data_IF_984771542075
#
_entry.id   IF_984771542075
#
_cell.length_a   1.000
_cell.length_b   1.000
_cell.length_c   1.000
_cell.angle_alpha   90.00
_cell.angle_beta   90.00
_cell.angle_gamma   90.00
#
_symmetry.space_group_name_H-M   'P 1'
#
loop_
_entity.id
_entity.type
_entity.pdbx_description
1 polymer ?
#
# COMPACT_ATOMS: atom_id res chain seq x y z
N UNK A 1 -60.97 23.70 2.38
CA UNK A 1 -59.92 22.57 2.54
C UNK A 1 -59.10 22.18 2.36
N UNK A 2 -58.31 23.27 2.52
CA UNK A 2 -56.78 23.41 2.09
C UNK A 2 -56.10 23.97 2.85
N UNK A 3 -55.78 24.71 4.32
CA UNK A 3 -55.00 25.47 5.26
C UNK A 3 -54.64 24.31 6.15
N UNK A 4 -55.92 22.68 6.24
CA UNK A 4 -55.37 22.12 7.58
C UNK A 4 -53.99 21.56 6.93
N UNK A 5 -54.40 20.60 5.85
CA UNK A 5 -53.36 19.65 5.24
C UNK A 5 -51.58 20.42 5.13
N UNK A 6 -52.02 21.81 4.70
CA UNK A 6 -50.45 22.65 4.86
C UNK A 6 -49.66 22.54 6.19
N UNK A 7 -50.59 22.78 7.21
CA UNK A 7 -50.06 22.81 8.78
C UNK A 7 -49.58 21.52 8.98
N UNK A 8 -50.14 20.97 8.50
CA UNK A 8 -50.15 19.06 8.86
C UNK A 8 -48.42 18.49 7.90
N UNK A 9 -47.87 18.82 6.92
CA UNK A 9 -47.19 18.98 6.02
C UNK A 9 -46.27 19.76 6.69
N UNK A 10 -46.06 21.02 6.93
CA UNK A 10 -44.95 21.92 7.88
C UNK A 10 -44.55 21.46 8.98
N UNK A 11 -45.43 20.70 10.04
CA UNK A 11 -45.36 20.21 11.25
C UNK A 11 -45.02 18.61 10.97
N UNK A 12 -44.68 18.09 10.36
CA UNK A 12 -44.39 16.46 9.45
C UNK A 12 -42.90 17.07 9.30
N UNK A 13 -42.46 18.07 8.46
CA UNK A 13 -41.31 18.41 7.88
C UNK A 13 -40.28 18.77 8.96
N UNK A 14 -40.65 19.89 9.82
CA UNK A 14 -40.47 20.19 11.31
C UNK A 14 -40.01 19.32 12.40
N UNK A 15 -40.75 18.28 12.60
CA UNK A 15 -41.00 16.96 13.03
C UNK A 15 -39.57 15.83 12.59
N UNK A 16 -39.66 15.90 11.52
CA UNK A 16 -38.48 15.19 10.76
C UNK A 16 -37.10 16.33 10.46
N UNK A 17 -37.25 17.68 10.66
CA UNK A 17 -35.95 18.55 10.79
C UNK A 17 -35.42 18.61 12.39
N UNK A 18 -36.27 18.35 13.58
CA UNK A 18 -36.09 18.12 15.17
C UNK A 18 -35.41 17.16 15.70
N UNK A 19 -35.97 15.80 14.61
CA UNK A 19 -35.67 14.58 14.94
C UNK A 19 -33.91 14.19 14.53
N UNK A 20 -33.61 14.96 13.35
CA UNK A 20 -31.84 14.50 13.44
C UNK A 20 -30.76 15.63 14.09
N UNK A 21 -31.11 15.28 15.25
CA UNK A 21 -30.36 15.31 16.52
C UNK A 21 -29.03 14.48 16.20
N UNK A 22 -28.19 15.49 15.13
CA UNK A 22 -27.06 13.95 15.04
C UNK A 22 -25.80 14.49 16.42
N UNK A 23 -26.29 13.56 17.35
CA UNK A 23 -25.88 13.10 18.32
C UNK A 23 -24.43 12.78 18.10
N UNK A 24 -23.34 14.26 19.13
CA UNK A 24 -21.93 13.85 18.69
C UNK A 24 -21.39 12.66 18.74
N UNK A 25 -20.88 11.62 17.94
CA UNK A 25 -20.52 10.74 18.33
C UNK A 25 -19.19 10.75 19.50
N UNK A 26 -19.69 9.96 20.61
CA UNK A 26 -18.85 9.50 21.55
C UNK A 26 -17.33 9.48 21.65
N UNK A 27 -16.80 9.38 22.59
CA UNK A 27 -15.32 9.26 22.54
C UNK A 27 -14.81 8.08 22.12
N UNK A 28 -15.11 7.06 21.98
CA UNK A 28 -14.96 5.57 21.90
C UNK A 28 -15.24 5.15 20.39
N UNK A 29 -16.54 5.90 19.99
CA UNK A 29 -16.60 6.13 18.78
C UNK A 29 -15.76 6.76 17.57
N UNK A 30 -15.16 7.99 18.11
CA UNK A 30 -14.10 9.10 17.99
C UNK A 30 -12.80 8.01 17.62
N UNK A 31 -12.22 6.86 18.44
CA UNK A 31 -11.14 6.45 18.66
C UNK A 31 -11.55 5.26 17.40
N UNK A 32 -12.75 4.53 17.54
CA UNK A 32 -12.42 3.97 16.57
C UNK A 32 -12.18 4.20 14.85
N UNK A 33 -13.39 5.66 14.31
CA UNK A 33 -13.03 6.09 13.80
C UNK A 33 -11.75 6.32 13.40
N UNK A 34 -11.37 6.86 14.53
CA UNK A 34 -9.36 7.35 13.60
C UNK A 34 -8.84 6.09 13.39
N UNK A 35 -8.73 4.95 14.11
CA UNK A 35 -8.11 3.51 14.09
C UNK A 35 -8.46 2.69 12.33
N UNK A 36 -9.90 3.01 11.77
CA UNK A 36 -10.20 3.06 10.77
C UNK A 36 -9.95 3.83 9.57
N UNK A 37 -9.07 5.45 9.89
CA UNK A 37 -8.61 5.93 8.89
C UNK A 37 -7.57 6.13 8.94
N UNK A 38 -6.32 5.45 9.83
CA UNK A 38 -5.09 5.24 9.53
C UNK A 38 -4.75 3.72 8.32
N UNK A 39 -6.08 2.96 8.52
CA UNK A 39 -6.38 1.60 7.04
C UNK A 39 -5.26 0.74 7.63
N UNK A 40 -5.49 -0.08 9.10
CA UNK A 40 -4.54 -0.52 9.21
C UNK A 40 -4.40 -2.17 8.42
N UNK A 41 -5.59 -2.18 7.90
CA UNK A 41 -5.52 -3.39 6.68
C UNK A 41 -4.73 -3.33 5.51
N UNK A 42 -4.44 -1.94 5.08
CA UNK A 42 -2.98 -1.87 4.43
C UNK A 42 -1.82 -1.80 4.51
N UNK A 43 -1.61 -1.87 6.24
CA UNK A 43 0.23 -2.16 6.51
C UNK A 43 0.30 -3.62 6.17
N UNK A 44 0.13 -4.13 5.25
CA UNK A 44 0.26 -5.58 4.87
C UNK A 44 1.41 -5.32 3.98
N UNK A 45 0.61 -4.12 3.25
CA UNK A 45 2.18 -3.46 2.11
C UNK A 45 3.33 -3.19 3.09
N UNK A 46 3.54 -2.46 3.67
CA UNK A 46 4.45 -2.39 4.33
C UNK A 46 5.60 -3.91 5.19
N UNK A 47 4.93 -5.22 4.98
CA UNK A 47 5.69 -6.41 5.03
C UNK A 47 6.92 -6.53 4.27
N UNK A 48 6.74 -5.74 2.57
CA UNK A 48 7.69 -5.55 1.73
C UNK A 48 8.80 -5.24 2.26
N UNK A 49 8.87 -4.52 3.59
CA UNK A 49 10.03 -4.12 4.32
C UNK A 49 11.35 -5.34 4.66
N UNK A 50 10.84 -6.57 4.97
CA UNK A 50 11.12 -7.75 5.56
C UNK A 50 11.75 -8.31 4.55
N UNK A 51 11.65 -8.17 2.64
CA UNK A 51 12.22 -8.28 1.30
C UNK A 51 13.48 -8.63 1.87
N UNK A 52 14.20 -7.20 1.98
CA UNK A 52 15.50 -7.13 2.08
C UNK A 52 16.19 -7.95 3.19
N UNK A 53 15.41 -8.07 4.41
CA UNK A 53 15.87 -9.09 5.53
C UNK A 53 16.18 -10.92 4.99
N UNK A 54 15.09 -11.37 4.35
CA UNK A 54 14.83 -12.57 3.70
C UNK A 54 15.61 -12.94 2.95
N UNK A 55 15.93 -11.94 1.87
CA UNK A 55 16.95 -12.38 1.10
C UNK A 55 19.06 -12.43 0.99
N UNK A 56 19.00 -11.27 2.02
CA UNK A 56 20.06 -11.32 2.88
C UNK A 56 20.34 -11.81 3.81
N UNK A 57 19.86 -13.37 3.98
CA UNK A 57 19.96 -14.08 4.70
C UNK A 57 19.80 -13.16 6.13
N UNK A 58 19.45 -12.24 6.51
CA UNK A 58 19.69 -12.08 8.17
C UNK A 58 18.53 -12.09 8.97
N UNK A 59 17.36 -12.69 8.58
CA UNK A 59 16.03 -13.06 9.44
C UNK A 59 16.67 -13.27 10.56
N UNK A 60 16.84 -13.83 10.77
CA UNK A 60 17.55 -14.60 12.95
C UNK A 60 18.66 -13.92 13.08
N UNK A 61 19.13 -12.66 12.43
CA UNK A 61 20.08 -11.55 13.24
C UNK A 61 18.92 -10.99 14.24
N UNK A 62 19.51 -10.53 15.32
CA UNK A 62 18.36 -10.25 16.56
C UNK A 62 18.12 -8.61 15.94
N UNK A 63 19.59 -8.10 15.66
CA UNK A 63 19.78 -6.72 15.37
C UNK A 63 18.93 -6.23 13.88
N UNK A 64 19.33 -7.06 13.17
CA UNK A 64 18.70 -6.80 11.62
C UNK A 64 17.41 -7.08 11.74
N UNK A 65 16.72 -7.61 12.53
CA UNK A 65 15.14 -8.03 12.79
C UNK A 65 14.60 -6.85 13.35
N UNK A 66 15.09 -6.44 14.86
CA UNK A 66 14.80 -5.31 15.66
C UNK A 66 15.03 -3.91 14.67
N UNK A 67 15.84 -3.74 13.98
CA UNK A 67 15.84 -2.57 13.20
C UNK A 67 15.02 -2.63 11.89
N UNK A 68 14.28 -3.72 10.90
CA UNK A 68 13.47 -3.86 10.02
C UNK A 68 11.97 -3.80 10.72
N UNK A 69 11.84 -4.19 11.88
CA UNK A 69 10.91 -4.14 12.87
C UNK A 69 10.31 -2.92 13.45
N UNK A 70 11.21 -1.58 13.58
CA UNK A 70 11.00 -0.78 13.95
C UNK A 70 10.59 0.31 12.51
N UNK A 71 11.31 -0.25 11.69
CA UNK A 71 11.53 -0.08 10.28
C UNK A 71 9.66 0.11 9.93
N UNK A 72 9.47 -1.37 9.87
CA UNK A 72 8.00 -1.28 9.39
C UNK A 72 6.90 -0.59 10.12
N UNK A 73 7.11 -0.28 11.88
CA UNK A 73 6.53 0.53 12.67
C UNK A 73 6.46 2.20 12.09
N UNK A 74 7.50 2.36 11.49
CA UNK A 74 7.73 3.99 11.32
C UNK A 74 6.79 3.55 9.29
N UNK A 75 7.17 2.90 8.88
CA UNK A 75 6.36 2.90 7.38
C UNK A 75 4.45 2.70 8.01
N UNK A 76 3.93 2.26 8.86
CA UNK A 76 3.01 1.97 9.25
C UNK A 76 1.94 3.72 10.09
N UNK A 77 3.08 4.41 10.21
CA UNK A 77 2.83 5.29 10.66
C UNK A 77 2.82 6.80 9.28
N UNK A 78 3.80 6.02 8.82
CA UNK A 78 3.88 6.88 7.48
C UNK A 78 2.79 7.09 6.47
N UNK A 79 2.80 5.88 6.75
CA UNK A 79 1.68 5.73 5.56
C UNK A 79 0.28 5.64 5.63
N UNK A 80 -0.08 5.88 7.12
CA UNK A 80 -1.27 6.02 7.78
C UNK A 80 -1.56 7.79 7.74
N UNK A 81 -0.35 8.75 8.11
CA UNK A 81 -0.74 10.06 7.89
C UNK A 81 -0.63 10.38 6.51
N UNK A 82 -0.12 10.07 5.11
CA UNK A 82 -0.68 9.87 4.12
C UNK A 82 -2.01 9.44 3.61
N UNK A 83 -2.37 8.48 4.66
CA UNK A 83 -3.80 8.39 3.79
C UNK A 83 -4.75 9.53 4.42
N UNK A 84 -4.69 9.64 5.86
CA UNK A 84 -5.61 10.85 6.61
C UNK A 84 -5.79 11.74 5.87
N UNK A 85 -4.18 12.31 5.46
CA UNK A 85 -4.17 13.61 4.71
C UNK A 85 -4.95 13.45 3.15
N UNK A 86 -4.62 12.22 2.40
CA UNK A 86 -5.40 12.24 1.00
C UNK A 86 -6.90 12.17 1.18
N UNK A 87 -7.67 11.66 2.78
CA UNK A 87 -8.67 11.83 2.86
C UNK A 87 -8.97 12.96 3.16
N UNK A 88 -8.21 13.97 4.09
CA UNK A 88 -8.75 15.02 4.10
C UNK A 88 -8.89 16.32 2.42
N UNK A 89 -7.66 16.06 2.03
CA UNK A 89 -7.48 16.79 0.39
C UNK A 89 -8.90 16.26 -0.55
N UNK A 90 -9.40 15.09 -0.18
CA UNK A 90 -10.53 14.49 -0.87
C UNK A 90 -12.16 14.50 -0.80
N UNK A 91 -11.84 15.24 0.87
CA UNK A 91 -13.17 15.22 1.79
C UNK A 91 -14.54 15.50 1.05
N UNK A 92 -14.42 16.64 0.24
CA UNK A 92 -15.82 17.20 -0.40
C UNK A 92 -15.72 16.21 -1.58
N UNK A 93 -15.48 15.68 -2.22
CA UNK A 93 -15.32 14.60 -3.58
C UNK A 93 -15.95 13.12 -2.80
N UNK A 94 -15.27 12.89 -2.15
CA UNK A 94 -15.59 11.58 -0.70
C UNK A 94 -16.94 11.68 -0.20
N UNK A 95 -17.75 12.53 0.00
CA UNK A 95 -18.68 13.14 0.57
C UNK A 95 -20.14 12.75 -0.97
N UNK A 96 -19.74 12.99 -1.49
CA UNK A 96 -20.37 12.83 -2.81
C UNK A 96 -20.55 11.92 -3.32
N UNK A 97 -19.52 11.02 -3.07
CA UNK A 97 -19.52 9.63 -3.42
C UNK A 97 -20.11 8.41 -2.79
N UNK A 98 -20.82 7.22 -3.69
CA UNK A 98 -21.83 6.35 -2.74
C UNK A 98 -20.86 5.61 -2.54
N UNK A 99 -19.41 5.45 -1.91
CA UNK A 99 -19.07 4.24 -1.05
C UNK A 99 -18.02 5.02 -0.22
N UNK A 100 -17.37 5.89 -0.75
CA UNK A 100 -16.17 6.82 -0.01
C UNK A 100 -16.93 7.76 0.80
N UNK A 101 -18.16 7.99 1.20
CA UNK A 101 -19.12 8.51 1.52
C UNK A 101 -19.17 8.14 3.49
N UNK A 102 -19.09 6.79 2.93
CA UNK A 102 -19.11 5.81 4.38
C UNK A 102 -17.78 5.94 5.13
N UNK A 103 -16.62 7.03 4.46
CA UNK A 103 -15.29 6.70 5.24
C UNK A 103 -14.95 7.87 6.39
N UNK A 104 -14.83 7.87 7.65
CA UNK A 104 -14.96 8.14 8.87
C UNK A 104 -15.02 10.14 8.89
N UNK A 105 -13.85 10.43 8.03
CA UNK A 105 -13.72 12.19 7.66
C UNK A 105 -15.35 12.34 7.07
N UNK A 106 -15.57 11.35 5.59
CA UNK A 106 -16.63 12.09 4.89
C UNK A 106 -17.84 11.90 5.34
N UNK A 107 -18.29 11.27 6.55
CA UNK A 107 -19.34 10.43 6.93
C UNK A 107 -19.14 11.53 8.43
N UNK A 108 -18.50 12.19 8.87
CA UNK A 108 -18.51 13.38 9.84
C UNK A 108 -18.33 12.65 11.35
N UNK A 109 -17.96 11.16 11.58
CA UNK A 109 -17.64 10.71 12.52
C UNK A 109 -16.32 10.78 12.68
N UNK A 110 -15.37 11.61 12.25
CA UNK A 110 -14.04 12.06 12.93
C UNK A 110 -13.94 13.23 12.44
N UNK A 111 -14.34 14.00 13.25
CA UNK A 111 -13.61 15.52 13.23
C UNK A 111 -12.29 16.33 12.30
N UNK A 112 -12.35 17.27 11.45
CA UNK A 112 -11.12 17.53 10.79
C UNK A 112 -10.20 17.96 11.63
N UNK A 113 -10.55 18.78 13.03
CA UNK A 113 -9.21 18.86 13.84
C UNK A 113 -8.02 17.46 14.15
N UNK A 114 -9.38 16.57 14.77
CA UNK A 114 -8.60 15.39 15.14
C UNK A 114 -7.99 14.73 14.27
N UNK A 115 -8.28 14.54 12.75
CA UNK A 115 -7.44 13.97 11.31
C UNK A 115 -6.05 15.07 11.42
N UNK A 116 -6.13 16.80 11.61
CA UNK A 116 -4.91 16.84 11.36
C UNK A 116 -3.74 16.63 12.96
N UNK A 117 -4.66 17.02 14.14
CA UNK A 117 -3.45 16.53 15.14
C UNK A 117 -3.06 15.14 15.22
N UNK A 118 -3.72 14.34 14.67
CA UNK A 118 -3.08 12.81 14.58
C UNK A 118 -2.09 12.67 13.64
N UNK A 119 -2.20 13.14 12.38
CA UNK A 119 -1.04 13.49 11.62
C UNK A 119 0.16 13.81 12.00
N UNK A 120 -0.21 14.85 12.28
CA UNK A 120 1.18 15.65 13.37
C UNK A 120 1.52 14.73 14.59
N UNK A 121 0.45 13.58 15.18
CA UNK A 121 1.52 12.59 16.26
C UNK A 121 1.56 11.72 15.07
N UNK A 122 1.51 11.16 14.25
CA UNK A 122 1.94 10.30 13.52
C UNK A 122 3.14 10.09 12.83
N UNK A 123 3.56 11.76 12.57
CA UNK A 123 4.76 12.35 12.21
C UNK A 123 5.17 12.48 13.23
N UNK A 124 5.37 12.78 14.39
CA UNK A 124 6.27 12.79 15.32
C UNK A 124 6.45 11.54 15.51
N UNK A 125 5.79 10.23 15.89
CA UNK A 125 5.89 9.06 16.36
C UNK A 125 7.24 8.25 15.17
N UNK A 126 7.26 9.27 13.96
CA UNK A 126 8.11 8.82 13.31
C UNK A 126 9.35 8.83 12.95
N UNK A 127 9.52 10.26 13.55
CA UNK A 127 10.61 11.13 13.59
C UNK A 127 11.14 10.48 14.98
N UNK A 128 10.77 10.19 15.75
CA UNK A 128 11.15 9.63 17.14
C UNK A 128 11.76 7.86 16.82
N UNK A 129 10.85 7.38 16.48
CA UNK A 129 11.29 6.10 15.69
C UNK A 129 12.52 5.89 15.24
N UNK A 130 12.71 6.52 14.19
CA UNK A 130 13.88 6.76 13.48
C UNK A 130 15.17 7.65 13.87
N UNK A 131 14.94 8.21 14.73
CA UNK A 131 16.15 8.67 15.60
C UNK A 131 16.31 7.33 16.95
N UNK A 132 15.49 6.05 16.97
CA UNK A 132 15.71 5.50 17.77
C UNK A 132 15.94 4.41 17.02
N UNK A 133 15.87 4.15 15.98
CA UNK A 133 16.73 3.25 15.16
C UNK A 133 18.32 3.61 15.19
N UNK A 134 18.80 5.18 15.25
CA UNK A 134 20.16 5.41 15.07
C UNK A 134 20.64 4.78 16.24
N UNK A 135 20.30 4.30 17.61
CA UNK A 135 20.60 3.85 18.91
C UNK A 135 21.07 2.57 18.63
N UNK A 136 20.88 1.97 17.89
CA UNK A 136 20.42 0.31 17.26
C UNK A 136 21.84 0.17 16.79
N UNK A 137 22.98 0.00 17.07
CA UNK A 137 24.17 0.00 16.40
C UNK A 137 24.51 -1.26 15.27
N UNK A 138 24.89 -0.89 14.13
CA UNK A 138 24.88 -2.34 12.97
C UNK A 138 26.09 -2.08 11.99
N UNK A 139 26.69 -3.12 11.93
CA UNK A 139 28.18 -3.17 10.80
C UNK A 139 27.87 -1.90 9.99
N UNK A 140 28.73 -1.57 9.29
CA UNK A 140 28.10 -1.06 7.96
C UNK A 140 29.21 -0.98 6.96
N UNK A 141 28.85 -1.46 5.47
CA UNK A 141 29.66 -1.26 4.52
C UNK A 141 30.14 -0.07 4.17
N UNK A 142 31.46 -0.10 3.83
CA UNK A 142 32.22 1.33 3.42
C UNK A 142 31.15 1.96 2.43
N UNK A 143 30.48 1.43 1.29
CA UNK A 143 29.43 1.93 0.76
C UNK A 143 28.56 2.79 1.03
N UNK A 144 28.03 2.50 2.63
CA UNK A 144 26.87 2.73 3.02
C UNK A 144 27.26 3.80 4.23
N UNK A 145 28.72 3.92 4.45
CA UNK A 145 29.66 4.71 4.90
C UNK A 145 29.61 6.07 4.50
N UNK A 146 30.13 5.60 2.80
CA UNK A 146 30.30 6.91 2.01
C UNK A 146 29.14 7.76 1.62
N UNK A 147 27.97 6.96 1.44
CA UNK A 147 26.96 7.81 1.31
C UNK A 147 26.23 8.51 2.37
N UNK A 148 26.78 8.36 3.67
CA UNK A 148 26.21 9.24 5.15
C UNK A 148 25.63 8.64 5.68
N UNK A 149 25.83 6.93 6.11
CA UNK A 149 25.55 5.71 6.58
C UNK A 149 24.13 5.65 6.83
N UNK A 150 24.36 4.50 7.00
CA UNK A 150 22.50 3.71 7.03
C UNK A 150 21.31 4.34 7.56
N UNK A 151 21.78 4.79 8.91
CA UNK A 151 20.73 5.88 9.29
C UNK A 151 20.15 6.68 8.45
N UNK A 152 21.01 7.82 8.12
CA UNK A 152 20.77 8.71 7.52
C UNK A 152 20.25 8.50 5.97
N UNK A 153 20.60 7.42 4.81
CA UNK A 153 19.46 6.90 3.90
C UNK A 153 18.20 6.34 4.25
N UNK A 154 18.61 5.64 5.33
CA UNK A 154 16.91 5.49 5.86
C UNK A 154 16.29 6.65 6.29
N UNK A 155 16.66 7.47 7.19
CA UNK A 155 15.85 8.80 7.03
C UNK A 155 15.28 9.37 6.05
N UNK A 156 16.48 9.41 4.70
CA UNK A 156 15.98 10.40 3.69
C UNK A 156 15.09 9.71 2.80
N UNK A 157 14.88 8.26 3.49
CA UNK A 157 13.90 6.96 2.18
C UNK A 157 12.43 7.18 3.35
N UNK A 158 12.62 7.58 4.25
CA UNK A 158 11.11 8.04 4.71
C UNK A 158 10.17 9.18 4.28
N UNK A 159 11.40 10.14 4.39
CA UNK A 159 11.02 11.51 3.97
C UNK A 159 11.02 11.65 2.24
N UNK A 160 11.75 11.20 1.51
CA UNK A 160 11.21 10.56 0.01
C UNK A 160 9.67 9.90 -0.02
N UNK A 161 9.19 9.37 1.00
CA UNK A 161 8.22 7.81 0.48
C UNK A 161 7.27 9.52 1.39
N UNK A 162 6.79 9.47 2.10
CA UNK A 162 6.33 10.73 2.44
C UNK A 162 6.15 11.79 1.53
N UNK A 163 7.17 12.69 1.06
CA UNK A 163 6.91 13.50 0.11
C UNK A 163 6.13 13.31 -1.33
N UNK A 164 6.48 12.06 -1.65
CA UNK A 164 6.10 11.37 -2.96
C UNK A 164 4.39 11.09 -2.78
N UNK A 165 4.29 10.65 -1.70
CA UNK A 165 2.51 10.17 -1.54
C UNK A 165 1.86 11.58 -1.16
N UNK A 166 2.52 12.51 -0.32
CA UNK A 166 1.84 13.82 -0.24
C UNK A 166 1.26 14.15 -1.63
N UNK A 167 2.78 14.79 -2.31
CA UNK A 167 3.03 14.92 -4.12
C UNK A 167 1.68 14.19 -5.12
N UNK A 168 1.57 13.01 -4.47
CA UNK A 168 0.50 12.21 -5.22
C UNK A 168 -0.98 12.42 -5.04
N UNK A 169 -1.03 12.83 -3.85
CA UNK A 169 -2.51 12.79 -3.21
C UNK A 169 -2.88 14.86 -4.04
N UNK A 170 -2.14 15.42 -3.74
CA UNK A 170 -2.01 16.85 -3.94
C UNK A 170 -2.16 16.74 -5.89
N UNK A 171 -1.70 16.35 -6.37
CA UNK A 171 -1.35 16.46 -8.01
C UNK A 171 -0.88 15.70 -9.28
N UNK A 172 0.16 14.42 -8.25
CA UNK A 172 0.37 13.66 -9.59
C UNK A 172 -0.68 11.93 -10.06
N UNK A 173 -1.49 11.64 -9.15
CA UNK A 173 -3.00 11.14 -9.13
C UNK A 173 -3.77 11.49 -10.15
N UNK A 174 -3.72 12.97 -11.23
CA UNK A 174 -4.33 13.24 -11.64
C UNK A 174 -3.86 13.16 -13.54
N UNK A 175 -2.76 12.35 -13.67
CA UNK A 175 -1.76 12.30 -14.73
C UNK A 175 -1.83 11.06 -15.03
N UNK A 176 -1.79 10.99 -16.09
CA UNK A 176 -2.28 9.51 -16.74
C UNK A 176 -0.64 8.64 -16.82
N UNK A 177 -0.61 6.92 -16.53
CA UNK A 177 0.68 6.38 -16.78
C UNK A 177 1.54 6.80 -15.24
N UNK A 178 1.29 8.39 -14.66
CA UNK A 178 2.34 8.75 -13.24
C UNK A 178 2.17 8.16 -12.18
N UNK A 179 0.37 8.11 -12.40
CA UNK A 179 -0.46 7.71 -11.49
C UNK A 179 0.04 6.33 -10.44
N UNK A 180 0.17 5.12 -11.79
CA UNK A 180 1.00 3.97 -11.40
C UNK A 180 1.88 3.91 -11.02
N UNK A 181 2.97 4.47 -11.70
CA UNK A 181 4.19 4.83 -11.54
C UNK A 181 4.79 5.16 -10.18
N UNK A 182 3.86 6.00 -9.49
CA UNK A 182 4.07 6.16 -8.18
C UNK A 182 3.78 5.64 -6.88
N UNK A 183 2.26 4.62 -7.56
CA UNK A 183 2.33 3.60 -6.42
C UNK A 183 2.99 3.09 -6.67
N UNK A 184 3.90 2.30 -7.76
CA UNK A 184 5.04 1.53 -7.63
C UNK A 184 5.91 1.88 -7.17
N UNK A 185 6.16 3.42 -7.24
CA UNK A 185 7.87 3.54 -6.37
C UNK A 185 7.15 3.56 -4.99
N UNK A 186 6.01 3.70 -4.46
CA UNK A 186 5.76 3.72 -2.95
C UNK A 186 6.22 2.31 -2.73
N UNK A 187 6.33 0.97 -3.47
CA UNK A 187 6.49 -0.11 -3.03
C UNK A 187 7.88 -0.39 -2.65
N UNK A 188 8.85 0.25 -4.01
CA UNK A 188 10.16 0.08 -4.21
C UNK A 188 10.71 1.14 -3.00
N UNK A 189 10.38 2.07 -2.76
CA UNK A 189 10.46 2.64 -1.27
C UNK A 189 10.60 2.11 -0.44
N UNK A 190 9.69 1.60 0.31
CA UNK A 190 9.87 0.38 1.25
C UNK A 190 10.69 -0.75 1.04
N UNK A 191 11.09 -1.19 0.07
CA UNK A 191 12.18 -2.38 0.16
C UNK A 191 13.23 -1.67 -0.26
N UNK A 192 13.88 -0.65 -0.70
CA UNK A 192 15.03 0.16 0.01
C UNK A 192 15.10 1.00 1.44
N UNK A 193 13.93 0.56 1.89
CA UNK A 193 14.08 1.26 3.07
C UNK A 193 14.08 -0.21 4.20
N UNK A 194 13.61 -1.33 3.81
CA UNK A 194 14.15 -2.03 4.32
C UNK A 194 15.52 -3.41 4.35
N UNK A 195 16.19 -2.69 3.04
CA UNK A 195 17.75 -2.69 2.22
C UNK A 195 18.95 -2.51 3.15
N UNK A 196 18.17 -0.81 3.31
CA UNK A 196 19.49 0.17 3.58
C UNK A 196 19.13 0.29 5.28
N UNK A 197 18.21 -0.13 5.99
CA UNK A 197 18.10 -0.11 7.63
C UNK A 197 19.19 -1.39 8.23
N UNK A 198 18.78 -1.95 7.19
CA UNK A 198 20.14 -3.24 7.77
C UNK A 198 21.58 -3.41 6.93
N UNK A 199 21.94 -2.12 6.25
CA UNK A 199 22.53 -2.07 5.21
C UNK A 199 22.95 -2.88 4.79
N UNK A 200 22.67 -3.63 3.34
CA UNK A 200 22.39 -4.94 2.87
C UNK A 200 22.17 -4.23 1.51
N UNK A 201 22.61 -4.93 0.60
CA UNK A 201 22.81 -4.34 -1.19
C UNK A 201 21.72 -5.51 -1.75
N UNK A 202 20.89 -4.70 -2.43
CA UNK A 202 19.56 -4.89 -2.99
C UNK A 202 20.39 -5.59 -4.34
N UNK A 203 20.24 -7.01 -4.67
CA UNK A 203 19.99 -8.00 -6.51
C UNK A 203 19.50 -6.87 -6.98
N UNK A 204 20.14 -6.15 -8.03
CA UNK A 204 19.45 -5.71 -9.26
C UNK A 204 18.20 -5.94 -10.05
N UNK A 205 18.17 -7.40 -10.26
CA UNK A 205 17.05 -8.54 -10.73
C UNK A 205 16.07 -8.14 -9.86
N UNK A 206 16.48 -7.95 -8.05
CA UNK A 206 15.35 -7.95 -7.03
C UNK A 206 14.50 -6.98 -7.07
N UNK A 207 15.25 -5.90 -7.80
CA UNK A 207 14.82 -4.71 -7.21
C UNK A 207 14.06 -4.52 -8.90
N UNK A 208 14.66 -5.01 -9.83
CA UNK A 208 13.77 -4.75 -10.83
C UNK A 208 12.24 -5.73 -11.23
N UNK A 209 12.30 -7.06 -10.38
CA UNK A 209 11.03 -7.77 -9.94
C UNK A 209 10.09 -6.88 -9.40
N UNK A 210 10.68 -6.07 -8.10
CA UNK A 210 9.70 -5.52 -7.13
C UNK A 210 9.02 -4.15 -8.48
N UNK A 211 9.60 -3.43 -9.10
CA UNK A 211 9.08 -2.16 -9.54
C UNK A 211 7.95 -3.02 -10.75
N UNK A 212 8.36 -4.11 -11.37
CA UNK A 212 7.65 -4.41 -12.49
C UNK A 212 6.06 -4.91 -11.40
N UNK A 213 6.24 -6.15 -10.61
CA UNK A 213 5.28 -6.63 -9.64
C UNK A 213 4.51 -5.31 -9.01
N UNK A 214 4.98 -4.65 -8.61
CA UNK A 214 4.28 -2.73 -7.92
C UNK A 214 3.69 -2.43 -9.34
N UNK A 215 4.09 -2.27 -10.64
CA UNK A 215 3.45 -1.94 -12.01
C UNK A 215 2.06 -2.95 -12.26
N UNK A 216 2.25 -4.03 -12.12
CA UNK A 216 1.07 -5.12 -11.73
C UNK A 216 0.38 -4.77 -10.96
N UNK A 217 0.53 -4.80 -10.21
CA UNK A 217 -0.53 -4.53 -9.38
C UNK A 217 -1.38 -3.12 -9.18
N UNK A 218 -0.86 -2.04 -9.65
CA UNK A 218 -0.95 -0.88 -9.76
C UNK A 218 -1.48 -0.57 -11.07
N UNK A 219 -1.61 -1.35 -12.25
CA UNK A 219 -2.40 -1.73 -13.52
C UNK A 219 -3.64 -2.25 -12.67
N UNK A 220 -3.78 -3.19 -12.69
CA UNK A 220 -4.80 -4.39 -12.02
C UNK A 220 -6.03 -3.43 -11.29
N UNK A 221 -5.14 -2.36 -10.26
CA UNK A 221 -6.15 -1.63 -9.52
C UNK A 221 -6.94 -0.81 -10.38
N UNK A 222 -6.15 -0.05 -11.58
CA UNK A 222 -6.92 1.04 -13.10
C UNK A 222 -7.60 -0.01 -13.14
N UNK A 223 -7.37 -1.13 -13.89
CA UNK A 223 -8.15 -2.09 -14.34
C UNK A 223 -9.70 -2.26 -14.22
N UNK A 224 -9.57 -2.42 -12.57
CA UNK A 224 -10.90 -2.52 -12.04
C UNK A 224 -11.88 -1.71 -12.16
N UNK A 225 -10.88 -0.38 -11.31
CA UNK A 225 -11.76 0.87 -11.19
C UNK A 225 -12.23 1.33 -12.20
N UNK A 226 -11.88 1.11 -13.69
CA UNK A 226 -12.59 1.26 -15.33
C UNK A 226 -13.96 0.59 -15.26
N UNK A 227 -13.44 -0.74 -14.80
CA UNK A 227 -14.66 -1.70 -15.00
C UNK A 227 -15.55 -1.65 -13.99
N UNK A 228 -15.76 -1.03 -12.83
CA UNK A 228 -16.75 -0.92 -12.01
C UNK A 228 -17.18 0.50 -12.53
N UNK A 229 -16.75 1.41 -13.31
CA UNK A 229 -17.04 2.50 -13.75
C UNK A 229 -18.32 2.42 -14.81
N UNK A 230 -17.75 1.70 -16.02
CA UNK A 230 -18.76 1.15 -16.93
C UNK A 230 -20.25 0.96 -16.90
N UNK A 231 -20.87 0.86 -15.55
CA UNK A 231 -21.96 1.21 -15.31
C UNK A 231 -22.75 2.69 -14.99
N UNK A 232 -21.56 3.82 -14.78
CA UNK A 232 -21.77 4.63 -13.66
C UNK A 232 -20.99 6.04 -14.15
N UNK A 233 -20.98 6.25 -15.49
CA UNK A 233 -19.89 7.06 -16.11
C UNK A 233 -20.18 8.60 -15.99
N UNK A 234 -21.02 8.98 -15.00
CA UNK A 234 -21.10 10.77 -14.80
C UNK A 234 -20.34 11.16 -13.92
N UNK A 235 -19.60 10.69 -12.53
CA UNK A 235 -19.46 11.51 -11.58
C UNK A 235 -17.67 11.00 -11.05
N UNK A 236 -16.77 10.32 -11.74
CA UNK A 236 -15.32 9.24 -10.88
C UNK A 236 -14.31 10.17 -11.62
N UNK A 237 -13.51 10.11 -10.95
CA UNK A 237 -11.61 10.62 -11.43
C UNK A 237 -11.64 10.87 -13.03
N UNK A 238 -11.38 11.99 -13.71
CA UNK A 238 -11.35 12.12 -14.37
C UNK A 238 -10.20 11.16 -15.61
N UNK A 239 -9.45 11.57 -14.73
CA UNK A 239 -8.25 10.24 -15.14
C UNK A 239 -8.25 9.10 -15.83
N UNK A 240 -9.54 8.23 -15.45
CA UNK A 240 -9.77 7.16 -15.82
C UNK A 240 -10.73 7.46 -17.31
N UNK A 241 -11.20 8.00 -17.80
CA UNK A 241 -11.31 8.86 -19.05
C UNK A 241 -10.14 8.46 -20.45
N UNK A 242 -8.76 8.72 -20.01
CA UNK A 242 -7.53 8.94 -20.37
C UNK A 242 -7.44 6.80 -20.54
N UNK A 243 -7.81 6.04 -20.16
CA UNK A 243 -7.72 4.99 -19.88
C UNK A 243 -8.23 3.93 -20.60
N UNK A 244 -8.13 2.90 -21.69
CA UNK A 244 -8.90 1.71 -22.37
C UNK A 244 -8.47 0.21 -21.76
N UNK A 245 -9.82 -0.44 -21.82
CA UNK A 245 -9.21 -1.72 -20.84
C UNK A 245 -8.33 -2.39 -21.91
N UNK A 246 -8.32 -2.05 -23.38
CA UNK A 246 -7.35 -2.87 -24.07
C UNK A 246 -6.25 -2.17 -23.70
N UNK A 247 -5.71 -0.91 -23.42
CA UNK A 247 -4.52 -0.50 -23.06
C UNK A 247 -4.16 -1.23 -21.87
N UNK A 248 -4.73 -1.11 -21.23
CA UNK A 248 -4.76 -1.59 -19.03
C UNK A 248 -4.23 -3.33 -19.73
N UNK A 249 -5.20 -3.90 -20.45
CA UNK A 249 -4.85 -5.01 -20.32
C UNK A 249 -3.54 -5.41 -21.42
N UNK A 250 -3.11 -4.98 -22.44
CA UNK A 250 -1.54 -4.89 -23.07
C UNK A 250 -0.49 -4.66 -21.76
N UNK A 251 -0.78 -3.51 -21.29
CA UNK A 251 0.33 -3.19 -19.66
C UNK A 251 0.35 -4.37 -19.17
N UNK A 252 -0.85 -4.62 -18.66
CA UNK A 252 -0.81 -6.08 -17.78
C UNK A 252 0.22 -7.01 -18.58
N UNK A 253 -0.11 -7.16 -18.96
CA UNK A 253 0.73 -8.70 -20.66
C UNK A 253 1.93 -8.51 -19.92
N UNK A 254 2.59 -7.16 -20.95
CA UNK A 254 3.92 -7.23 -20.95
C UNK A 254 4.37 -7.01 -19.44
N UNK A 255 3.86 -6.33 -18.45
CA UNK A 255 4.56 -6.10 -17.14
C UNK A 255 4.77 -7.93 -16.43
N UNK A 256 3.41 -8.76 -16.46
CA UNK A 256 4.00 -9.88 -15.90
C UNK A 256 4.36 -10.66 -16.90
N UNK A 257 4.96 -10.50 -18.02
CA UNK A 257 6.02 -11.57 -18.97
C UNK A 257 7.13 -11.09 -18.49
N UNK A 258 7.42 -9.30 -18.36
CA UNK A 258 8.45 -9.08 -17.85
C UNK A 258 9.08 -9.51 -16.57
N UNK A 259 8.19 -9.70 -15.34
CA UNK A 259 7.91 -10.28 -14.06
C UNK A 259 8.63 -11.44 -13.53
N UNK A 260 7.86 -12.02 -14.73
CA UNK A 260 8.59 -14.00 -14.26
C UNK A 260 9.88 -14.02 -15.02
N UNK A 261 9.93 -13.32 -16.06
CA UNK A 261 11.48 -13.49 -16.84
C UNK A 261 12.87 -12.67 -15.94
N UNK A 262 11.78 -11.70 -15.32
CA UNK A 262 13.21 -11.01 -14.20
C UNK A 262 13.75 -12.07 -12.62
N UNK A 263 12.16 -12.54 -12.58
CA UNK A 263 11.89 -13.30 -11.39
C UNK A 263 12.61 -14.48 -11.74
N UNK A 264 13.09 -15.39 -13.15
CA UNK A 264 13.30 -16.52 -13.48
C UNK A 264 14.95 -16.12 -13.33
N UNK A 265 15.21 -14.95 -13.93
CA UNK A 265 16.72 -14.34 -13.68
C UNK A 265 17.87 -14.31 -12.19
N UNK A 266 16.43 -13.20 -11.62
CA UNK A 266 16.99 -13.29 -10.64
C UNK A 266 17.52 -14.69 -9.46
N UNK A 267 16.80 -15.96 -10.26
CA UNK A 267 16.87 -17.50 -9.49
C UNK A 267 17.87 -17.87 -10.11
N UNK A 268 18.48 -17.64 -10.99
CA UNK A 268 19.65 -17.49 -11.76
C UNK A 268 20.59 -17.30 -11.65
N UNK A 269 21.17 -15.65 -12.04
CA UNK A 269 22.22 -14.91 -11.33
C UNK A 269 22.00 -14.36 -10.13
N UNK A 270 21.11 -14.94 -9.23
CA UNK A 270 20.90 -14.17 -7.74
C UNK A 270 22.10 -14.21 -6.24
N UNK A 271 22.48 -13.28 -5.78
CA UNK A 271 24.06 -13.34 -4.91
C UNK A 271 23.91 -14.55 -4.05
N UNK A 272 23.19 -15.68 -4.17
CA UNK A 272 23.11 -16.23 -3.09
C UNK A 272 24.14 -17.96 -3.95
N UNK A 273 24.40 -17.52 -5.67
CA UNK A 273 25.01 -18.55 -6.50
C UNK A 273 24.24 -20.10 -6.09
N UNK A 274 23.23 -19.97 -5.81
CA UNK A 274 22.21 -21.29 -5.72
C UNK A 274 20.82 -21.39 -6.37
N UNK A 275 21.33 -22.01 -7.61
CA UNK A 275 20.27 -22.64 -8.69
C UNK A 275 19.18 -22.78 -7.76
N UNK A 276 18.95 -23.46 -6.69
CA UNK A 276 17.51 -24.09 -5.95
C UNK A 276 16.30 -23.14 -5.74
N UNK A 277 16.49 -22.02 -5.87
CA UNK A 277 15.40 -20.61 -5.79
C UNK A 277 14.59 -20.87 -7.01
N UNK A 278 15.15 -21.77 -8.30
CA UNK A 278 14.48 -21.90 -9.19
C UNK A 278 13.19 -22.61 -9.23
N UNK A 279 13.16 -23.40 -7.56
CA UNK A 279 11.84 -24.54 -7.42
C UNK A 279 10.42 -23.86 -7.09
N UNK A 280 10.58 -22.73 -6.85
CA UNK A 280 9.88 -21.37 -6.71
C UNK A 280 9.60 -20.63 -8.34
N UNK A 281 10.17 -20.87 -9.15
CA UNK A 281 9.31 -20.84 -10.64
C UNK A 281 7.91 -20.85 -10.57
N UNK A 282 7.26 -22.44 -10.66
CA UNK A 282 6.69 -22.57 -10.96
C UNK A 282 5.08 -22.03 -9.90
N UNK A 283 5.65 -22.07 -8.74
CA UNK A 283 4.54 -20.73 -7.58
C UNK A 283 4.56 -19.68 -8.15
N UNK A 284 5.42 -19.49 -8.24
CA UNK A 284 5.19 -17.32 -9.12
C UNK A 284 4.01 -17.59 -10.38
N UNK A 285 4.74 -18.31 -11.12
CA UNK A 285 4.22 -18.65 -12.28
C UNK A 285 2.28 -18.68 -11.88
N UNK A 286 2.01 -19.65 -11.25
CA UNK A 286 0.75 -19.96 -10.70
C UNK A 286 0.27 -19.08 -10.33
N UNK A 287 0.92 -17.87 -9.13
CA UNK A 287 0.34 -16.47 -8.83
C UNK A 287 -0.04 -15.90 -9.30
N UNK A 288 0.59 -15.87 -10.53
CA UNK A 288 0.79 -14.39 -11.01
C UNK A 288 -0.93 -15.17 -12.59
N UNK A 289 -0.92 -16.48 -12.62
CA UNK A 289 -2.48 -16.73 -13.29
C UNK A 289 -3.29 -16.97 -13.02
N UNK A 290 -2.95 -16.94 -12.06
CA UNK A 290 -4.57 -17.42 -10.37
C UNK A 290 -4.88 -15.84 -10.45
N UNK A 291 -3.98 -14.63 -10.39
CA UNK A 291 -4.50 -13.62 -10.05
C UNK A 291 -5.03 -12.66 -11.22
N UNK A 292 -4.29 -13.25 -12.74
CA UNK A 292 -5.40 -12.74 -13.93
C UNK A 292 -6.02 -13.43 -13.82
N UNK A 293 -6.76 -14.76 -13.52
CA UNK A 293 -8.00 -15.48 -13.26
C UNK A 293 -8.96 -14.51 -12.93
N UNK A 294 -8.97 -13.99 -11.43
CA UNK A 294 -9.28 -13.62 -10.26
C UNK A 294 -9.83 -12.05 -11.18
N UNK A 295 -8.69 -11.73 -11.76
CA UNK A 295 -8.89 -10.15 -12.38
C UNK A 295 -9.97 -10.35 -13.52
N UNK A 296 -9.77 -11.66 -14.15
CA UNK A 296 -10.39 -11.08 -15.92
C UNK A 296 -11.89 -11.95 -15.08
N UNK A 297 -12.02 -13.22 -14.64
CA UNK A 297 -12.95 -14.07 -14.71
C UNK A 297 -14.34 -13.67 -13.22
N UNK A 298 -13.87 -13.07 -12.05
CA UNK A 298 -14.26 -12.72 -10.89
C UNK A 298 -14.44 -11.81 -10.71
N UNK A 299 -14.14 -10.28 -11.68
CA UNK A 299 -13.82 -8.59 -11.47
C UNK A 299 -13.36 -8.80 -10.22
N UNK A 300 -12.49 -9.69 -10.07
CA UNK A 300 -11.41 -8.88 -8.56
C UNK A 300 -10.46 -8.00 -8.99
N UNK A 301 -9.75 -7.62 -8.02
CA UNK A 301 -8.34 -7.08 -8.41
C UNK A 301 -7.92 -5.52 -8.11
N UNK A 302 -9.05 -4.68 -7.57
CA UNK A 302 -9.13 -3.78 -6.81
C UNK A 302 -8.20 -3.43 -6.03
N UNK A 303 -8.13 -4.39 -4.72
CA UNK A 303 -7.42 -4.20 -3.81
C UNK A 303 -6.58 -5.47 -3.70
N UNK A 304 -5.72 -5.56 -4.09
CA UNK A 304 -4.23 -6.39 -4.04
C UNK A 304 -4.27 -7.52 -2.60
N UNK A 305 -4.33 -6.59 -1.76
CA UNK A 305 -4.64 -7.46 -0.46
C UNK A 305 -5.78 -7.87 0.14
N UNK A 306 -7.09 -7.44 -0.42
CA UNK A 306 -7.80 -8.31 -0.66
C UNK A 306 -8.09 -9.64 -1.02
N UNK A 307 -7.66 -9.83 -3.16
CA UNK A 307 -7.47 -10.65 -3.31
C UNK A 307 -6.49 -11.66 -2.62
N UNK A 308 -5.53 -11.35 -2.29
CA UNK A 308 -4.22 -12.09 -1.51
C UNK A 308 -5.12 -12.88 -0.17
N UNK A 309 -5.84 -11.69 0.70
CA UNK A 309 -6.48 -12.41 1.74
C UNK A 309 -8.01 -13.48 1.61
N UNK A 310 -8.35 -13.10 0.22
CA UNK A 310 -9.97 -13.73 0.36
C UNK A 310 -9.55 -15.22 -0.50
N UNK A 311 -8.49 -14.82 -1.46
CA UNK A 311 -8.78 -16.63 -2.18
C UNK A 311 -7.30 -17.65 -1.75
N UNK A 312 -8.11 -18.51 -0.93
CA UNK A 312 -7.45 -19.30 -0.66
C UNK A 312 -6.23 -19.95 -1.34
N UNK A 313 -6.57 -20.37 -2.65
CA UNK A 313 -5.17 -20.46 -3.54
C UNK A 313 -3.98 -19.55 -3.37
N UNK A 314 -4.74 -18.18 -3.79
CA UNK A 314 -3.44 -17.31 -3.77
C UNK A 314 -2.69 -16.90 -2.45
N UNK A 315 -3.41 -16.97 -1.06
CA UNK A 315 -2.98 -16.84 -0.01
C UNK A 315 -1.87 -18.35 -0.14
N UNK A 316 -2.58 -19.50 0.09
CA UNK A 316 -1.81 -20.67 0.23
C UNK A 316 -0.41 -20.18 -0.74
N UNK A 317 -0.27 -20.34 -2.43
CA UNK A 317 0.77 -20.19 -2.80
C UNK A 317 1.74 -18.99 -2.35
N UNK A 318 1.32 -17.86 -1.96
CA UNK A 318 1.92 -16.78 -1.62
C UNK A 318 2.42 -17.47 -0.21
N UNK A 319 2.00 -18.36 0.89
CA UNK A 319 2.69 -18.69 2.20
C UNK A 319 3.62 -19.53 1.55
N UNK A 320 3.50 -20.35 0.66
CA UNK A 320 4.21 -22.21 0.32
C UNK A 320 5.56 -21.76 -0.58
N UNK A 321 5.38 -20.47 -1.39
CA UNK A 321 6.55 -19.58 -2.06
C UNK A 321 7.37 -18.84 -0.75
N UNK A 322 6.90 -18.08 0.34
CA UNK A 322 7.75 -17.43 1.10
C UNK A 322 8.41 -18.76 2.49
N UNK A 323 7.56 -20.04 2.15
CA UNK A 323 8.46 -20.81 2.86
C UNK A 323 9.31 -21.44 2.24
N UNK A 324 9.27 -21.78 1.03
CA UNK A 324 9.58 -22.75 0.12
C UNK A 324 11.36 -21.06 -0.03
N UNK A 325 11.15 -20.05 -0.02
CA UNK A 325 12.48 -19.48 -0.24
C UNK A 325 13.07 -19.50 0.93
N UNK A 326 12.08 -19.68 2.24
CA UNK A 326 13.05 -19.68 3.23
C UNK A 326 14.05 -21.17 3.79
N UNK A 327 13.38 -22.16 3.38
CA UNK A 327 14.15 -23.38 3.71
C UNK A 327 15.14 -23.30 2.43
N UNK A 328 14.88 -22.83 1.43
CA UNK A 328 16.33 -22.38 -0.17
C UNK A 328 17.18 -21.91 1.09
N UNK A 329 17.08 -20.92 1.31
CA UNK A 329 18.01 -19.74 1.71
C UNK A 329 18.80 -19.91 3.06
N UNK A 330 18.25 -20.74 3.52
CA UNK A 330 18.35 -21.16 5.10
C UNK A 330 18.70 -22.11 5.98
N UNK A 331 18.01 -23.41 5.33
CA UNK A 331 18.04 -24.55 5.82
C UNK A 331 19.10 -25.41 4.66
N UNK A 332 19.03 -25.19 3.42
CA UNK A 332 19.82 -26.10 2.59
C UNK A 332 20.99 -25.65 2.61
N UNK A 333 21.68 -26.63 2.52
CA UNK A 333 23.18 -26.02 2.52
C UNK A 333 23.74 -25.29 1.44
N UNK A 334 24.91 -24.66 0.82
CA UNK A 334 25.08 -23.57 0.22
C UNK A 334 26.13 -24.61 -0.88
#
# INVERSE_FOLDING_TARGET
MTTTQEQQIEKQIDLHASTTKYSKPGTGSRVRALLLSMRPRQWIKNLALFVGLIFAQQLFNPTSFERAFVAFVVFCLASSSVYIFNDLLDLEGDRQHPTKSKRPLASGNLPVSWAIVTIGILILGCVVLTLLIFKIPIPQTDIFASLGGANVLFALTVVSYVLLMALYSVRLKHIVLLDVFIIASGFVLRILAGAVVIPVMISPWLYLVTILLSLFLALSKRRHELVLLQGEASNHRQILKEYSLPLLDQLITIVIAATIMAYSLYTFQGPTGNHRLMITIPLVLYGMFRYLYLMHMRMEGGSPEEVLLRDRHMLGTVVLCTVLIIIVLYVLPK
#
